data_IF_411557961768
#
_entry.id   IF_411557961768
#
_cell.length_a   1.000
_cell.length_b   1.000
_cell.length_c   1.000
_cell.angle_alpha   90.00
_cell.angle_beta   90.00
_cell.angle_gamma   90.00
#
_symmetry.space_group_name_H-M   'P 1'
#
loop_
_entity.id
_entity.type
_entity.pdbx_description
1 polymer ?
#
# COMPACT_ATOMS: atom_id res chain seq x y z
N UNK A 1 32.35 -15.97 62.51
CA UNK A 1 32.57 -14.97 61.79
C UNK A 1 32.31 -14.72 60.50
N UNK A 2 31.22 -14.90 60.14
CA UNK A 2 30.67 -13.39 59.63
C UNK A 2 30.47 -13.14 57.92
N UNK A 3 29.17 -13.62 57.20
CA UNK A 3 28.50 -14.04 56.25
C UNK A 3 28.39 -12.20 56.10
N UNK A 4 28.84 -11.51 54.86
CA UNK A 4 28.60 -10.39 54.20
C UNK A 4 27.07 -10.51 53.70
N UNK A 5 26.13 -9.42 54.34
CA UNK A 5 24.65 -9.20 54.26
C UNK A 5 24.71 -8.76 53.06
N UNK A 6 23.96 -9.16 51.59
CA UNK A 6 23.81 -7.85 51.10
C UNK A 6 22.07 -7.47 50.36
N UNK A 7 21.67 -6.24 50.98
CA UNK A 7 20.42 -5.97 50.93
C UNK A 7 19.39 -6.22 50.21
N UNK A 8 18.58 -6.90 50.14
CA UNK A 8 17.56 -6.95 49.05
C UNK A 8 16.25 -5.70 49.18
N UNK A 9 16.28 -5.04 48.21
CA UNK A 9 15.09 -4.06 48.06
C UNK A 9 14.16 -4.81 48.20
N UNK A 10 13.26 -4.07 49.39
CA UNK A 10 11.66 -5.24 49.56
C UNK A 10 10.74 -4.12 48.32
N UNK A 11 10.19 -4.95 47.57
CA UNK A 11 9.18 -4.10 46.47
C UNK A 11 7.71 -4.05 47.31
N UNK A 12 6.87 -3.18 47.82
CA UNK A 12 5.99 -3.17 48.05
C UNK A 12 4.57 -3.41 46.97
N UNK A 13 3.55 -4.79 48.07
CA UNK A 13 2.80 -4.97 47.24
C UNK A 13 1.76 -4.21 46.34
N UNK A 14 1.22 -4.54 44.95
CA UNK A 14 0.41 -4.00 43.96
C UNK A 14 -0.81 -4.25 44.46
N UNK A 15 -1.91 -3.15 44.90
CA UNK A 15 -3.05 -3.06 44.92
C UNK A 15 -4.03 -3.62 44.09
N UNK A 16 -4.90 -4.52 44.08
CA UNK A 16 -5.96 -4.96 43.56
C UNK A 16 -7.05 -4.56 43.38
N UNK A 17 -7.54 -3.18 42.12
CA UNK A 17 -8.93 -2.62 42.17
C UNK A 17 -9.81 -3.43 42.91
N UNK A 18 -10.57 -3.19 44.04
CA UNK A 18 -12.15 -3.70 44.86
C UNK A 18 -13.05 -2.93 44.31
N UNK A 19 -14.33 -4.07 43.34
CA UNK A 19 -15.54 -3.64 42.89
C UNK A 19 -15.74 -2.62 43.95
N UNK A 20 -16.54 -1.51 43.35
CA UNK A 20 -17.71 -0.38 43.98
C UNK A 20 -18.97 -0.43 43.59
N UNK A 21 -19.34 -0.97 44.65
CA UNK A 21 -20.58 -0.93 44.97
C UNK A 21 -21.85 0.38 44.65
N UNK A 22 -22.57 -0.05 43.81
CA UNK A 22 -23.35 0.92 42.80
C UNK A 22 -24.51 1.14 44.46
N UNK A 23 -24.65 2.30 44.71
CA UNK A 23 -25.99 2.94 46.00
C UNK A 23 -26.76 3.44 45.20
N UNK A 24 -28.18 2.60 45.24
CA UNK A 24 -29.15 3.48 44.25
C UNK A 24 -29.44 4.57 44.75
N UNK A 25 -29.42 5.87 44.23
CA UNK A 25 -30.23 6.98 44.63
C UNK A 25 -31.83 6.81 44.55
N UNK A 26 -32.98 7.10 45.24
CA UNK A 26 -34.46 7.33 44.85
C UNK A 26 -34.64 8.31 43.63
N UNK A 27 -35.56 7.60 42.84
CA UNK A 27 -36.55 8.75 41.93
C UNK A 27 -36.71 10.15 41.83
N UNK A 28 -36.27 10.52 41.79
CA UNK A 28 -36.60 12.37 41.56
C UNK A 28 -37.59 12.77 40.56
N UNK A 29 -38.99 12.65 40.52
CA UNK A 29 -39.80 13.18 39.40
C UNK A 29 -39.45 14.51 38.67
N UNK A 30 -38.00 14.82 37.85
CA UNK A 30 -38.07 15.86 37.01
C UNK A 30 -39.11 15.81 35.88
N UNK A 31 -39.78 17.02 35.67
CA UNK A 31 -40.73 17.18 34.88
C UNK A 31 -40.04 17.60 33.39
N UNK A 32 -40.27 16.94 32.40
CA UNK A 32 -39.42 16.63 31.04
C UNK A 32 -39.55 18.43 30.80
N UNK A 33 -37.66 18.46 30.24
CA UNK A 33 -37.54 19.96 29.69
C UNK A 33 -38.57 20.24 27.97
N UNK A 34 -38.87 21.20 27.74
CA UNK A 34 -39.41 21.42 26.48
C UNK A 34 -38.10 21.25 25.51
N UNK A 35 -37.80 20.65 24.23
CA UNK A 35 -37.16 20.66 23.53
C UNK A 35 -36.94 22.15 22.66
N UNK A 36 -36.23 22.65 22.74
CA UNK A 36 -35.88 23.70 21.93
C UNK A 36 -35.76 23.01 20.76
N UNK A 37 -35.98 23.85 19.15
CA UNK A 37 -36.35 23.22 17.82
C UNK A 37 -34.53 23.69 17.02
N UNK A 38 -33.81 22.59 17.07
CA UNK A 38 -32.41 22.29 16.18
C UNK A 38 -32.85 23.20 14.99
N UNK A 39 -31.51 24.53 14.54
CA UNK A 39 -31.52 25.37 13.74
C UNK A 39 -31.77 24.10 12.81
N UNK A 40 -32.29 24.40 11.43
CA UNK A 40 -32.61 23.53 9.78
C UNK A 40 -30.68 24.44 9.96
N UNK A 41 -30.09 23.33 9.50
CA UNK A 41 -29.13 22.99 9.10
C UNK A 41 -28.66 23.66 7.18
N UNK A 42 -29.03 24.81 6.70
CA UNK A 42 -29.17 25.50 5.42
C UNK A 42 -28.09 24.39 4.63
N UNK A 43 -28.39 23.37 3.74
CA UNK A 43 -27.59 22.43 2.61
C UNK A 43 -26.74 23.77 2.28
N UNK A 44 -25.10 23.49 2.28
CA UNK A 44 -23.92 24.23 1.51
C UNK A 44 -24.24 23.72 0.33
N UNK A 45 -24.59 24.78 -0.48
CA UNK A 45 -24.51 24.12 -1.99
C UNK A 45 -23.64 23.53 -2.16
N UNK A 46 -23.93 22.40 -3.65
CA UNK A 46 -22.71 21.35 -3.86
C UNK A 46 -21.83 22.47 -4.81
N UNK A 47 -20.70 22.33 -4.55
CA UNK A 47 -19.21 23.11 -5.92
C UNK A 47 -20.07 22.85 -7.25
N UNK A 48 -20.73 23.97 -7.95
CA UNK A 48 -20.35 23.74 -9.36
C UNK A 48 -18.51 23.84 -10.25
N UNK A 49 -19.05 22.15 -10.50
CA UNK A 49 -17.59 21.75 -10.92
C UNK A 49 -17.89 22.09 -12.29
N UNK A 50 -16.99 22.45 -13.06
CA UNK A 50 -17.17 22.50 -14.67
C UNK A 50 -17.18 21.43 -15.52
N UNK A 51 -18.26 21.40 -16.30
CA UNK A 51 -18.91 20.02 -17.08
C UNK A 51 -17.67 19.48 -17.89
N UNK A 52 -16.93 18.55 -17.23
CA UNK A 52 -15.83 17.94 -18.45
C UNK A 52 -16.44 18.05 -19.50
N UNK A 53 -15.46 18.96 -20.93
CA UNK A 53 -16.37 18.22 -21.91
C UNK A 53 -15.09 17.96 -22.86
N UNK A 54 -13.84 17.82 -22.33
CA UNK A 54 -13.25 16.78 -22.86
C UNK A 54 -13.03 15.35 -23.71
N UNK A 55 -12.30 15.00 -24.43
CA UNK A 55 -12.33 13.49 -24.68
C UNK A 55 -12.66 12.57 -23.74
N UNK A 56 -13.28 11.55 -23.71
CA UNK A 56 -13.34 10.42 -22.23
C UNK A 56 -12.39 9.87 -22.22
N UNK A 57 -12.41 9.29 -20.99
CA UNK A 57 -11.44 8.68 -20.99
C UNK A 57 -11.13 7.56 -21.70
N UNK A 58 -10.06 6.90 -21.95
CA UNK A 58 -9.51 5.84 -22.67
C UNK A 58 -9.55 4.70 -21.62
N UNK A 59 -10.84 4.00 -21.07
CA UNK A 59 -11.02 3.16 -20.57
C UNK A 59 -10.13 1.98 -20.67
N UNK A 60 -9.59 1.16 -21.03
CA UNK A 60 -8.28 0.48 -21.36
C UNK A 60 -7.14 1.10 -21.00
N UNK A 61 -6.77 2.11 -21.25
CA UNK A 61 -5.56 2.67 -20.53
C UNK A 61 -5.77 3.20 -19.21
N UNK A 62 -6.90 3.33 -18.79
CA UNK A 62 -7.18 3.64 -17.04
C UNK A 62 -7.26 2.77 -16.17
N UNK A 63 -6.96 3.30 -15.06
CA UNK A 63 -7.37 2.49 -13.89
C UNK A 63 -7.58 3.31 -12.61
N UNK A 64 -7.12 2.56 -11.77
CA UNK A 64 -7.25 3.19 -9.87
C UNK A 64 -7.24 2.13 -8.99
N UNK A 65 -6.01 2.76 -8.02
CA UNK A 65 -5.25 1.78 -7.13
C UNK A 65 -6.78 2.12 -6.09
N UNK A 66 -7.28 0.83 -5.34
CA UNK A 66 -8.17 0.98 -4.49
C UNK A 66 -7.55 -0.32 -3.04
N UNK A 67 -7.96 0.28 -1.78
CA UNK A 67 -8.11 -0.68 -0.48
C UNK A 67 -9.12 -1.21 -0.36
N UNK A 68 -9.44 -2.51 -0.24
CA UNK A 68 -10.57 -3.31 -0.25
C UNK A 68 -11.10 -4.16 1.24
N UNK A 69 -9.79 -3.87 2.07
CA UNK A 69 -10.61 -4.44 3.47
C UNK A 69 -11.70 -4.23 4.35
N UNK A 70 -12.40 -4.86 4.47
CA UNK A 70 -13.36 -4.57 4.89
C UNK A 70 -14.36 -3.10 4.67
N UNK A 71 -14.67 -3.54 3.30
CA UNK A 71 -15.11 -2.70 2.14
C UNK A 71 -16.14 -2.73 1.82
N UNK A 72 -17.23 -2.22 1.54
CA UNK A 72 -18.41 -2.65 0.84
C UNK A 72 -18.11 -3.08 -0.80
N UNK A 73 -17.92 -4.18 -1.47
CA UNK A 73 -17.44 -4.67 -3.04
C UNK A 73 -18.37 -4.09 -3.83
N UNK A 74 -19.20 -4.14 -3.35
CA UNK A 74 -20.78 -3.77 -4.33
C UNK A 74 -20.52 -2.17 -4.52
N UNK A 75 -20.61 -1.56 -3.92
CA UNK A 75 -20.59 0.27 -3.50
C UNK A 75 -19.14 0.25 -4.47
N UNK A 76 -17.71 -0.09 -4.37
CA UNK A 76 -16.46 -0.26 -5.25
C UNK A 76 -17.07 -0.17 -6.52
N UNK A 77 -17.47 -2.04 -7.09
CA UNK A 77 -17.52 -1.88 -8.54
C UNK A 77 -19.10 -0.82 -9.16
N UNK A 78 -20.02 -0.13 -8.28
CA UNK A 78 -20.81 0.73 -8.34
C UNK A 78 -19.88 1.84 -8.69
N UNK A 79 -19.19 2.57 -8.27
CA UNK A 79 -17.80 3.72 -8.18
C UNK A 79 -17.09 2.96 -9.34
N UNK A 80 -16.43 1.97 -9.58
CA UNK A 80 -15.77 1.43 -10.76
C UNK A 80 -16.46 1.77 -12.15
N UNK A 81 -17.92 1.63 -12.09
CA UNK A 81 -18.62 1.45 -13.23
C UNK A 81 -18.96 3.04 -13.51
N UNK A 82 -18.79 3.83 -12.35
CA UNK A 82 -19.39 4.95 -12.98
C UNK A 82 -17.91 6.07 -13.16
N UNK A 83 -17.05 5.67 -12.97
CA UNK A 83 -15.54 6.11 -13.36
C UNK A 83 -15.53 5.81 -14.83
N UNK A 84 -15.89 4.77 -15.40
CA UNK A 84 -15.69 4.01 -16.52
C UNK A 84 -14.20 3.80 -16.90
N UNK A 85 -13.53 3.43 -15.94
CA UNK A 85 -12.64 2.97 -15.51
C UNK A 85 -12.28 0.94 -16.33
N UNK A 86 -11.04 0.40 -16.83
CA UNK A 86 -10.74 -0.18 -17.30
C UNK A 86 -10.17 -1.00 -16.44
N UNK A 87 -9.21 -0.70 -15.74
CA UNK A 87 -8.13 -1.34 -14.89
C UNK A 87 -8.59 -1.02 -13.35
N UNK A 88 -7.81 -1.96 -12.13
CA UNK A 88 -8.21 -1.69 -10.97
C UNK A 88 -6.81 -2.11 -10.60
N UNK A 89 -5.73 -1.23 -9.40
CA UNK A 89 -4.90 -1.81 -8.47
C UNK A 89 -5.37 -2.04 -7.46
N UNK A 90 -4.57 -3.57 -6.68
CA UNK A 90 -4.72 -3.69 -5.36
C UNK A 90 -3.23 -4.19 -4.82
N UNK A 91 -3.16 -3.64 -3.99
CA UNK A 91 -1.62 -3.96 -3.29
C UNK A 91 -1.95 -5.14 -2.42
N UNK A 92 -1.61 -6.00 -2.44
CA UNK A 92 -1.38 -7.15 -1.90
C UNK A 92 -0.38 -7.03 -0.49
N UNK A 93 -0.31 -6.86 0.67
CA UNK A 93 0.32 -6.85 1.21
C UNK A 93 0.77 -8.33 2.01
N UNK A 94 2.39 -8.94 1.74
CA UNK A 94 2.40 -10.29 1.55
C UNK A 94 2.32 -10.74 3.04
N UNK A 95 2.65 -9.83 4.26
CA UNK A 95 2.84 -10.22 5.71
C UNK A 95 1.09 -10.11 6.35
N UNK A 96 0.15 -9.62 5.35
CA UNK A 96 -1.16 -9.47 5.95
C UNK A 96 -1.64 -10.91 5.15
N UNK A 97 -1.39 -11.66 4.01
CA UNK A 97 -1.77 -12.91 3.61
C UNK A 97 -1.16 -14.19 3.12
N UNK A 98 -0.15 -14.13 4.13
CA UNK A 98 0.41 -14.93 4.36
C UNK A 98 1.58 -14.58 6.02
N UNK A 99 0.53 -14.69 7.24
CA UNK A 99 1.05 -14.53 8.54
C UNK A 99 1.96 -15.06 9.09
N UNK A 100 2.33 -16.24 8.81
CA UNK A 100 3.10 -17.07 9.03
C UNK A 100 3.90 -18.26 7.74
N UNK A 101 4.69 -18.93 7.87
CA UNK A 101 5.35 -19.97 7.06
C UNK A 101 3.86 -21.07 6.86
N UNK A 102 3.42 -21.05 5.55
CA UNK A 102 2.60 -21.92 4.87
C UNK A 102 1.18 -21.60 5.57
N UNK A 103 0.98 -20.63 6.45
CA UNK A 103 -0.54 -20.50 6.81
C UNK A 103 -0.74 -19.04 5.75
N UNK A 104 -2.14 -19.26 5.74
CA UNK A 104 -2.83 -18.10 4.62
C UNK A 104 -4.04 -17.36 4.96
N UNK A 105 -4.29 -16.08 5.32
CA UNK A 105 -5.25 -15.36 5.44
C UNK A 105 -6.97 -15.61 5.20
N UNK A 106 -7.65 -16.81 5.08
CA UNK A 106 -8.54 -16.88 4.25
C UNK A 106 -9.75 -15.44 4.11
N UNK A 107 -9.58 -14.74 5.22
CA UNK A 107 -10.85 -13.75 4.63
C UNK A 107 -10.30 -12.92 3.81
N UNK A 108 -8.76 -12.71 3.98
CA UNK A 108 -8.14 -11.56 2.66
C UNK A 108 -8.14 -12.21 1.60
N UNK A 109 -7.98 -13.31 1.42
CA UNK A 109 -7.88 -14.21 0.50
C UNK A 109 -9.45 -14.19 -0.18
N UNK A 110 -11.17 -14.20 0.44
CA UNK A 110 -12.19 -14.35 0.08
C UNK A 110 -12.44 -12.57 0.03
N UNK A 111 -11.65 -11.88 0.16
CA UNK A 111 -11.63 -10.34 0.19
C UNK A 111 -11.66 -10.13 -1.55
N UNK A 112 -10.46 -10.78 -1.52
CA UNK A 112 -9.53 -11.02 -3.14
C UNK A 112 -10.43 -11.17 -4.04
N UNK A 113 -10.74 -12.83 -4.08
CA UNK A 113 -11.41 -13.24 -5.02
C UNK A 113 -12.61 -12.64 -5.22
N UNK A 114 -13.29 -12.33 -4.14
CA UNK A 114 -14.41 -11.42 -4.71
C UNK A 114 -14.26 -10.04 -6.10
N UNK A 115 -13.29 -9.44 -5.56
CA UNK A 115 -12.93 -8.55 -6.08
C UNK A 115 -12.33 -9.10 -7.78
N UNK A 116 -11.37 -9.98 -7.69
CA UNK A 116 -10.95 -10.72 -9.04
C UNK A 116 -12.39 -11.06 -9.90
N UNK A 117 -12.85 -11.63 -9.22
CA UNK A 117 -14.41 -12.40 -9.64
C UNK A 117 -15.11 -11.30 -10.36
N UNK A 118 -15.52 -10.57 -9.43
CA UNK A 118 -16.06 -9.41 -9.72
C UNK A 118 -16.05 -8.44 -11.07
N UNK A 119 -14.58 -8.02 -10.76
CA UNK A 119 -13.84 -7.32 -11.94
C UNK A 119 -13.89 -8.13 -13.24
N UNK A 120 -13.69 -9.46 -13.45
CA UNK A 120 -13.21 -10.14 -14.87
C UNK A 120 -14.69 -10.12 -15.07
N UNK A 121 -16.02 -10.18 -14.13
CA UNK A 121 -17.37 -10.27 -14.70
C UNK A 121 -18.15 -9.24 -15.36
N UNK A 122 -17.11 -7.82 -15.14
CA UNK A 122 -17.26 -6.44 -15.18
C UNK A 122 -16.69 -5.71 -16.64
N UNK A 123 -15.25 -6.99 -16.99
CA UNK A 123 -14.42 -6.47 -18.15
C UNK A 123 -13.10 -5.78 -17.71
N UNK A 124 -13.17 -5.52 -16.27
CA UNK A 124 -12.17 -4.61 -15.72
C UNK A 124 -10.87 -5.67 -15.17
N UNK A 125 -9.83 -5.46 -15.58
CA UNK A 125 -8.80 -5.97 -15.74
C UNK A 125 -7.62 -5.65 -13.99
N UNK A 126 -7.49 -6.80 -13.46
CA UNK A 126 -6.71 -6.79 -12.13
C UNK A 126 -5.36 -6.26 -12.28
N UNK A 127 -4.61 -5.77 -11.53
CA UNK A 127 -3.60 -5.33 -11.26
C UNK A 127 -3.20 -5.72 -9.57
N UNK A 128 -2.68 -6.98 -9.88
CA UNK A 128 -1.98 -7.15 -7.84
C UNK A 128 -0.22 -6.44 -7.64
N UNK A 129 -0.64 -5.47 -6.99
CA UNK A 129 0.82 -4.97 -6.22
C UNK A 129 1.43 -5.86 -5.11
N UNK A 130 2.80 -6.84 -5.22
CA UNK A 130 2.77 -7.70 -4.24
C UNK A 130 4.00 -7.17 -3.77
N UNK A 131 4.03 -6.86 -2.06
CA UNK A 131 5.01 -5.81 -1.24
C UNK A 131 4.67 -6.32 0.17
N UNK A 132 5.43 -5.78 1.35
CA UNK A 132 5.55 -6.39 2.30
C UNK A 132 6.03 -7.49 2.87
N UNK A 133 6.85 -7.73 2.97
CA UNK A 133 7.74 -9.54 3.08
C UNK A 133 7.25 -9.71 4.85
N UNK A 134 6.28 -11.43 5.35
CA UNK A 134 5.90 -11.16 6.56
C UNK A 134 7.14 -11.30 7.87
N UNK A 135 6.93 -11.00 9.12
CA UNK A 135 7.97 -10.73 10.05
C UNK A 135 9.28 -11.63 9.80
N UNK A 136 8.47 -13.02 10.07
CA UNK A 136 8.84 -14.16 10.07
C UNK A 136 10.02 -14.33 8.94
N UNK A 137 10.26 -14.00 7.98
CA UNK A 137 11.11 -13.99 6.70
C UNK A 137 11.98 -12.63 7.09
N UNK A 138 11.80 -12.02 7.71
CA UNK A 138 12.46 -10.73 7.74
C UNK A 138 13.86 -10.87 9.28
N UNK A 139 14.81 -10.06 8.79
CA UNK A 139 15.76 -9.85 9.81
C UNK A 139 15.71 -8.70 10.66
N UNK A 140 14.62 -7.84 10.85
CA UNK A 140 14.22 -6.86 11.40
C UNK A 140 12.87 -6.89 10.94
N UNK A 141 12.14 -6.28 12.22
CA UNK A 141 10.81 -6.01 11.82
C UNK A 141 9.98 -4.29 12.28
N UNK A 142 11.00 -3.43 12.47
CA UNK A 142 10.98 -1.89 13.03
C UNK A 142 9.95 -1.25 11.96
N UNK A 143 10.38 -1.60 10.34
CA UNK A 143 9.87 -0.78 9.58
C UNK A 143 9.13 -1.98 8.75
N UNK A 144 8.86 -1.95 6.84
CA UNK A 144 8.55 -2.68 6.32
C UNK A 144 9.99 -3.29 5.32
N UNK A 145 10.01 -4.20 4.85
CA UNK A 145 11.36 -4.71 3.65
C UNK A 145 11.11 -6.26 2.92
N UNK A 146 12.35 -6.45 2.97
CA UNK A 146 12.62 -7.11 1.84
C UNK A 146 12.70 -8.53 2.82
N UNK A 147 12.22 -10.24 2.50
CA UNK A 147 12.95 -11.14 3.27
C UNK A 147 14.25 -11.48 2.98
N UNK A 148 15.15 -12.23 4.10
CA UNK A 148 16.19 -12.62 3.79
C UNK A 148 16.61 -13.75 2.48
N UNK A 149 15.30 -14.38 2.11
CA UNK A 149 15.98 -15.85 1.49
C UNK A 149 14.81 -14.94 0.15
N UNK A 150 15.20 -14.74 -0.70
CA UNK A 150 13.83 -14.41 -2.24
C UNK A 150 13.55 -15.29 -2.90
N UNK A 151 13.90 -16.59 -2.28
CA UNK A 151 12.91 -17.79 -2.84
C UNK A 151 11.84 -18.21 -2.47
N UNK A 152 11.56 -17.59 -0.70
CA UNK A 152 10.38 -17.34 -0.10
C UNK A 152 9.89 -16.32 -0.88
N UNK A 153 9.64 -15.02 -1.99
CA UNK A 153 8.89 -14.07 -2.34
C UNK A 153 8.63 -15.41 -3.83
N UNK A 154 9.50 -16.23 -4.45
CA UNK A 154 9.14 -16.90 -5.43
C UNK A 154 7.97 -17.48 -5.08
N UNK A 155 7.96 -18.45 -3.63
CA UNK A 155 6.80 -18.84 -3.59
C UNK A 155 5.48 -18.64 -3.22
N UNK A 156 5.32 -17.24 -2.65
CA UNK A 156 4.50 -16.54 -2.39
C UNK A 156 3.76 -15.67 -3.68
N UNK A 157 4.64 -15.60 -4.73
CA UNK A 157 4.56 -15.06 -6.08
C UNK A 157 3.59 -16.38 -6.66
N UNK A 158 4.46 -17.47 -6.45
CA UNK A 158 3.47 -18.73 -7.63
C UNK A 158 2.12 -18.94 -7.01
N UNK A 159 2.31 -18.64 -5.39
CA UNK A 159 0.51 -19.57 -4.55
C UNK A 159 -0.24 -18.23 -5.05
N UNK A 160 0.20 -17.35 -5.05
CA UNK A 160 -0.92 -15.94 -5.81
C UNK A 160 -1.33 -16.43 -7.27
N UNK A 161 -0.38 -16.29 -8.32
CA UNK A 161 -0.71 -16.49 -8.97
C UNK A 161 -1.46 -17.71 -9.42
N UNK A 162 -0.63 -19.08 -8.84
CA UNK A 162 -1.43 -19.89 -9.08
C UNK A 162 -2.94 -20.04 -8.80
N UNK A 163 -3.40 -19.51 -7.84
CA UNK A 163 -4.56 -19.26 -7.44
C UNK A 163 -5.44 -18.34 -8.50
N UNK A 164 -5.15 -17.11 -9.37
CA UNK A 164 -5.37 -16.54 -9.64
C UNK A 164 -5.70 -16.56 -11.65
N UNK A 165 -4.49 -17.29 -11.71
CA UNK A 165 -4.12 -17.80 -13.41
C UNK A 165 -4.68 -16.91 -14.09
N UNK A 166 -5.05 -16.83 -15.06
CA UNK A 166 -5.63 -15.83 -16.30
C UNK A 166 -6.57 -15.15 -15.61
N UNK A 167 -6.95 -14.85 -14.66
CA UNK A 167 -7.84 -13.82 -13.79
C UNK A 167 -7.19 -12.87 -13.49
N UNK A 168 -6.07 -12.76 -13.28
CA UNK A 168 -5.18 -11.55 -12.75
C UNK A 168 -4.23 -10.95 -14.07
N UNK A 169 -4.53 -10.20 -14.74
CA UNK A 169 -3.94 -9.58 -15.79
C UNK A 169 -2.45 -8.93 -15.88
N UNK A 170 -2.02 -8.68 -14.61
CA UNK A 170 -0.91 -7.99 -14.32
C UNK A 170 -0.25 -7.97 -12.56
N UNK A 171 0.99 -8.23 -12.63
CA UNK A 171 1.88 -8.01 -11.02
C UNK A 171 2.46 -7.31 -10.75
N UNK A 172 2.74 -6.54 -10.43
CA UNK A 172 3.63 -5.32 -9.74
C UNK A 172 4.51 -5.71 -8.71
N UNK A 173 5.84 -6.27 -9.16
CA UNK A 173 6.62 -7.08 -8.13
C UNK A 173 7.02 -5.84 -7.53
N UNK A 174 7.12 -5.80 -5.93
CA UNK A 174 7.55 -4.63 -4.95
C UNK A 174 6.65 -3.80 -5.46
N UNK A 175 6.45 -2.62 -3.78
CA UNK A 175 6.06 -1.61 -3.92
C UNK A 175 7.88 -0.69 -3.42
N UNK A 176 8.18 0.80 -3.88
CA UNK A 176 8.92 1.67 -3.83
C UNK A 176 10.00 1.65 -3.11
N UNK A 177 10.96 0.04 -3.59
CA UNK A 177 12.41 0.20 -2.59
C UNK A 177 13.36 0.85 -2.39
N UNK A 178 12.85 2.28 -3.17
CA UNK A 178 14.07 3.39 -3.03
C UNK A 178 13.80 3.96 -1.46
N UNK A 179 13.10 3.69 -0.79
CA UNK A 179 12.85 4.37 0.39
C UNK A 179 12.94 3.29 1.26
N UNK A 180 13.89 3.89 3.05
CA UNK A 180 14.14 2.77 3.81
C UNK A 180 12.88 1.98 4.30
N UNK A 181 11.90 2.94 4.34
CA UNK A 181 10.66 2.35 5.02
C UNK A 181 10.30 0.86 4.45
N UNK A 182 10.80 0.95 3.06
CA UNK A 182 9.65 -0.14 2.66
C UNK A 182 10.46 -1.16 1.78
N UNK A 183 12.00 -1.11 2.57
CA UNK A 183 13.13 -1.59 2.13
C UNK A 183 13.78 -2.12 3.37
N UNK A 184 13.56 -1.87 4.60
CA UNK A 184 14.16 -2.14 5.81
C UNK A 184 15.08 -3.65 5.86
N UNK A 185 16.11 -3.83 6.81
CA UNK A 185 16.79 -4.62 6.50
C UNK A 185 17.98 -5.18 6.07
N UNK A 186 17.87 -4.59 5.00
CA UNK A 186 19.08 -4.70 4.15
C UNK A 186 19.46 -3.34 3.46
N UNK A 187 20.58 -2.92 3.00
CA UNK A 187 20.98 -1.41 2.13
C UNK A 187 20.27 -1.49 1.24
N UNK A 188 19.68 -0.24 0.76
CA UNK A 188 19.67 0.67 -0.61
C UNK A 188 19.92 -0.13 -1.52
N UNK A 189 19.50 -0.93 -2.39
CA UNK A 189 19.86 -1.49 -3.14
C UNK A 189 19.32 -1.96 -4.69
N UNK A 190 19.38 -1.19 -6.03
CA UNK A 190 18.74 -1.49 -7.06
C UNK A 190 18.91 -2.57 -7.93
N UNK A 191 20.49 -3.36 -7.35
CA UNK A 191 20.67 -4.71 -7.69
C UNK A 191 20.13 -5.91 -7.12
N UNK A 192 19.55 -5.67 -5.45
CA UNK A 192 19.31 -6.62 -4.84
C UNK A 192 17.67 -6.55 -5.07
N UNK A 193 16.62 -5.44 -5.39
CA UNK A 193 15.97 -4.95 -5.53
C UNK A 193 15.52 -6.00 -6.94
N UNK A 194 16.28 -6.27 -7.94
CA UNK A 194 16.18 -6.49 -9.53
C UNK A 194 16.21 -8.69 -9.00
N UNK A 195 17.58 -8.56 -8.46
CA UNK A 195 17.21 -9.95 -7.96
C UNK A 195 16.00 -10.84 -7.30
N UNK A 196 15.16 -9.60 -6.21
CA UNK A 196 14.20 -10.14 -5.59
C UNK A 196 12.94 -10.05 -7.04
N UNK A 197 13.05 -9.31 -7.40
CA UNK A 197 11.75 -8.98 -8.75
C UNK A 197 12.16 -10.08 -9.70
N UNK A 198 13.28 -10.68 -10.40
CA UNK A 198 13.61 -12.43 -10.52
C UNK A 198 13.19 -13.45 -9.68
N UNK A 199 12.90 -13.34 -8.89
CA UNK A 199 12.66 -14.47 -8.12
C UNK A 199 10.56 -14.36 -7.87
N UNK A 200 10.29 -12.92 -7.70
CA UNK A 200 8.85 -12.88 -7.93
C UNK A 200 8.53 -13.27 -9.50
N UNK A 201 8.86 -12.78 -10.37
CA UNK A 201 8.57 -12.91 -12.08
C UNK A 201 8.59 -14.65 -12.20
N UNK A 202 9.61 -15.41 -11.64
CA UNK A 202 9.80 -16.61 -12.21
C UNK A 202 8.47 -17.68 -10.97
N UNK A 203 8.46 -16.89 -9.97
CA UNK A 203 7.08 -17.78 -9.51
C UNK A 203 5.90 -17.53 -9.89
N UNK A 204 5.62 -16.13 -10.54
CA UNK A 204 4.36 -15.68 -11.36
C UNK A 204 4.63 -16.37 -12.34
N UNK A 205 5.05 -16.25 -13.45
CA UNK A 205 5.75 -17.53 -14.78
C UNK A 205 5.28 -18.83 -14.66
N UNK A 206 5.57 -19.43 -13.40
CA UNK A 206 5.17 -20.76 -13.17
C UNK A 206 4.12 -21.12 -13.03
N UNK A 207 2.98 -20.48 -12.91
CA UNK A 207 1.52 -20.68 -12.99
C UNK A 207 0.64 -19.69 -13.60
N UNK A 208 1.03 -18.66 -13.99
CA UNK A 208 0.49 -17.66 -15.00
C UNK A 208 1.55 -17.21 -16.21
N UNK A 209 2.02 -17.70 -16.96
CA UNK A 209 2.92 -17.30 -18.33
C UNK A 209 2.86 -16.17 -19.08
N UNK A 210 1.36 -15.80 -19.20
CA UNK A 210 0.32 -14.80 -19.42
C UNK A 210 0.37 -13.69 -19.29
N UNK A 211 0.62 -13.86 -17.69
CA UNK A 211 -0.06 -12.14 -16.81
C UNK A 211 1.11 -11.47 -17.42
N UNK A 212 0.92 -9.95 -17.07
CA UNK A 212 1.86 -8.88 -17.35
C UNK A 212 2.99 -8.93 -16.39
N UNK A 213 4.08 -8.41 -16.00
CA UNK A 213 5.11 -8.39 -15.14
C UNK A 213 5.24 -7.00 -15.40
N UNK A 214 5.27 -6.17 -14.40
CA UNK A 214 5.59 -5.06 -13.75
C UNK A 214 6.86 -4.83 -12.80
N UNK A 215 7.42 -3.88 -12.85
CA UNK A 215 8.61 -3.85 -11.98
C UNK A 215 8.03 -2.88 -10.89
N UNK A 216 8.63 -2.59 -9.51
CA UNK A 216 8.45 -1.83 -8.45
C UNK A 216 8.13 -0.47 -9.48
N UNK A 217 7.71 0.34 -8.95
CA UNK A 217 7.74 1.91 -9.01
C UNK A 217 8.40 2.86 -7.90
N UNK A 218 9.50 3.23 -8.09
CA UNK A 218 10.05 3.93 -7.46
C UNK A 218 9.62 5.66 -6.98
N UNK A 219 9.72 5.73 -5.38
CA UNK A 219 8.93 6.39 -5.02
C UNK A 219 9.75 8.16 -5.34
N UNK A 220 8.78 8.87 -5.96
CA UNK A 220 9.42 10.79 -6.03
C UNK A 220 9.98 11.09 -4.70
N UNK A 221 11.48 10.94 -4.45
CA UNK A 221 11.71 11.37 -2.75
C UNK A 221 12.41 12.94 -3.01
N UNK A 222 13.38 13.11 -4.06
CA UNK A 222 13.97 14.70 -3.89
C UNK A 222 15.11 14.45 -3.22
N UNK A 223 15.85 12.96 -2.25
CA UNK A 223 16.74 12.64 -1.52
C UNK A 223 17.38 11.65 -2.46
N UNK A 224 18.36 11.73 -1.94
CA UNK A 224 19.64 11.13 -2.46
C UNK A 224 21.23 10.70 -1.94
N UNK A 225 20.52 10.22 -0.39
CA UNK A 225 21.90 9.62 0.70
C UNK A 225 22.29 8.59 0.80
N UNK A 226 21.22 7.53 0.11
CA UNK A 226 21.35 6.05 -0.32
C UNK A 226 21.05 5.52 1.60
N UNK A 227 20.66 6.26 2.52
CA UNK A 227 20.50 5.59 4.27
C UNK A 227 18.44 5.84 4.13
N UNK A 228 18.02 6.51 3.64
CA UNK A 228 16.70 6.93 4.43
C UNK A 228 16.07 6.68 2.47
N UNK A 229 16.58 7.67 1.33
CA UNK A 229 16.11 7.11 0.11
C UNK A 229 17.12 7.55 -1.09
N UNK A 230 16.86 6.71 -1.95
CA UNK A 230 17.69 6.97 -3.47
C UNK A 230 16.80 7.91 -4.35
N UNK A 231 17.11 8.82 -4.99
CA UNK A 231 16.86 9.34 -6.04
C UNK A 231 15.80 8.45 -6.89
N UNK A 232 14.62 8.54 -7.13
CA UNK A 232 13.79 7.80 -8.07
C UNK A 232 14.25 7.47 -9.76
N UNK A 233 15.09 8.58 -10.15
CA UNK A 233 15.49 8.80 -11.47
C UNK A 233 16.76 8.26 -11.26
N UNK A 234 17.62 8.14 -10.57
CA UNK A 234 18.68 7.42 -10.36
C UNK A 234 18.45 6.22 -9.61
N UNK A 235 17.57 5.55 -8.89
CA UNK A 235 17.18 4.53 -8.76
C UNK A 235 16.82 3.77 -10.35
N UNK A 236 15.81 4.68 -10.77
CA UNK A 236 15.60 3.48 -11.97
C UNK A 236 16.46 3.13 -12.77
N UNK A 237 17.46 4.26 -13.53
CA UNK A 237 18.57 4.21 -14.37
C UNK A 237 19.36 2.79 -13.60
N UNK A 238 19.97 2.48 -12.04
CA UNK A 238 20.37 1.37 -11.37
C UNK A 238 19.57 0.60 -11.63
N UNK A 239 18.55 0.59 -11.89
CA UNK A 239 17.27 -1.14 -11.44
C UNK A 239 17.55 -1.41 -13.35
N UNK A 240 17.79 -0.64 -14.31
CA UNK A 240 18.30 -0.63 -15.80
C UNK A 240 19.75 -1.41 -15.99
N UNK A 241 20.69 -0.74 -15.01
CA UNK A 241 22.31 -1.39 -15.47
C UNK A 241 21.48 -2.42 -14.82
N UNK A 242 21.43 -2.80 -13.52
CA UNK A 242 21.24 -4.20 -12.94
C UNK A 242 20.16 -5.68 -13.86
N UNK A 243 19.92 -4.78 -14.91
CA UNK A 243 19.14 -5.64 -16.03
C UNK A 243 17.17 -6.07 -15.85
N UNK A 244 16.64 -5.29 -14.94
CA UNK A 244 15.47 -5.60 -14.99
C UNK A 244 14.53 -5.55 -15.94
N UNK A 245 14.99 -4.51 -17.45
CA UNK A 245 14.54 -5.01 -18.62
C UNK A 245 14.46 -6.44 -18.42
N UNK A 246 15.04 -7.45 -18.40
CA UNK A 246 15.45 -8.98 -18.88
C UNK A 246 14.09 -9.82 -18.28
N UNK A 247 13.62 -8.93 -16.99
CA UNK A 247 12.93 -9.46 -15.87
C UNK A 247 10.98 -9.08 -16.03
N UNK A 248 11.02 -7.83 -16.44
CA UNK A 248 9.75 -7.69 -16.49
C UNK A 248 9.54 -7.01 -17.74
N UNK A 249 7.83 -7.08 -18.10
CA UNK A 249 7.20 -6.75 -19.31
C UNK A 249 7.24 -5.01 -19.30
N UNK A 250 6.77 -4.56 -18.22
CA UNK A 250 6.88 -3.00 -17.67
C UNK A 250 7.24 -2.43 -16.67
N UNK A 251 8.15 -1.18 -16.90
CA UNK A 251 8.27 -0.52 -15.93
C UNK A 251 7.21 0.10 -15.08
N UNK A 252 7.32 0.27 -14.13
CA UNK A 252 6.34 1.01 -12.96
C UNK A 252 6.94 2.09 -12.61
N UNK A 253 6.10 3.70 -12.45
CA UNK A 253 6.67 4.30 -11.97
C UNK A 253 5.80 5.39 -11.19
N UNK A 254 5.78 5.61 -10.08
CA UNK A 254 4.81 6.64 -9.34
C UNK A 254 5.42 8.27 -9.28
N UNK A 255 5.11 8.95 -10.21
CA UNK A 255 5.38 10.65 -11.16
C UNK A 255 4.42 11.42 -10.06
N UNK A 256 4.74 11.50 -8.71
CA UNK A 256 4.36 12.57 -7.54
C UNK A 256 4.55 13.61 -8.37
N UNK A 257 4.03 14.80 -8.51
CA UNK A 257 4.45 16.10 -9.09
C UNK A 257 3.92 16.41 -7.65
N UNK A 258 3.52 16.03 -6.37
CA UNK A 258 3.30 16.67 -4.83
C UNK A 258 2.17 17.80 -6.00
N UNK A 259 2.77 19.29 -5.25
CA UNK A 259 1.93 20.86 -5.26
C UNK A 259 1.99 21.25 -7.10
N UNK A 260 2.96 20.67 -8.24
CA UNK A 260 3.27 20.82 -9.25
C UNK A 260 2.26 20.53 -10.28
N UNK A 261 1.52 21.41 -11.00
CA UNK A 261 0.34 20.76 -12.15
C UNK A 261 1.56 20.14 -12.85
N UNK A 262 0.86 18.98 -13.63
CA UNK A 262 1.03 18.12 -14.54
C UNK A 262 2.18 18.64 -15.90
N UNK A 263 1.63 20.29 -16.14
CA UNK A 263 2.28 20.95 -17.43
C UNK A 263 3.11 21.77 -16.91
N UNK A 264 3.87 21.92 -15.16
CA UNK A 264 4.73 22.89 -14.83
C UNK A 264 5.95 21.86 -15.01
N UNK A 265 7.03 22.39 -15.01
CA UNK A 265 8.96 21.90 -15.19
C UNK A 265 9.48 22.51 -13.98
N UNK A 266 10.53 22.00 -13.90
CA UNK A 266 11.72 22.45 -13.10
C UNK A 266 12.19 23.56 -13.38
N UNK A 267 12.35 24.16 -14.67
CA UNK A 267 12.73 25.14 -15.43
C UNK A 267 11.92 26.18 -15.58
N UNK A 268 10.30 25.94 -15.02
CA UNK A 268 9.56 27.04 -14.95
C UNK A 268 8.64 26.71 -13.58
N UNK A 269 9.27 26.48 -12.22
CA UNK A 269 8.43 26.41 -11.27
C UNK A 269 7.62 27.04 -11.05
N UNK A 270 5.96 27.12 -10.63
CA UNK A 270 5.16 27.81 -9.79
C UNK A 270 5.42 28.49 -8.48
N UNK A 271 5.82 29.96 -8.58
CA UNK A 271 6.32 30.44 -7.68
C UNK A 271 5.63 30.48 -6.34
N UNK A 272 4.29 29.91 -6.81
CA UNK A 272 3.40 29.77 -5.56
C UNK A 272 3.09 28.68 -4.82
N UNK A 273 3.85 27.69 -5.35
CA UNK A 273 3.93 26.27 -4.79
C UNK A 273 5.10 26.30 -3.81
N UNK A 274 4.91 26.39 -2.51
CA UNK A 274 5.84 26.78 -1.50
C UNK A 274 7.24 25.68 -1.24
N UNK A 275 6.95 24.63 -2.07
CA UNK A 275 7.93 23.51 -1.79
C UNK A 275 8.18 22.45 -2.59
N UNK A 276 9.23 21.76 -2.42
CA UNK A 276 8.76 20.90 -4.07
C UNK A 276 8.84 21.08 -5.51
N UNK A 277 9.65 22.60 -5.75
CA UNK A 277 9.31 23.39 -6.70
C UNK A 277 10.89 23.55 -7.33
N UNK A 278 11.80 22.44 -6.37
CA UNK A 278 13.46 22.76 -6.85
C UNK A 278 14.42 21.68 -7.55
N UNK A 279 13.26 20.29 -7.38
CA UNK A 279 13.87 19.23 -7.52
C UNK A 279 13.07 18.47 -8.95
N UNK A 280 13.62 17.96 -9.83
CA UNK A 280 13.28 17.32 -10.94
C UNK A 280 12.19 16.08 -10.93
N UNK A 281 12.70 15.56 -9.84
CA UNK A 281 11.40 14.22 -9.21
C UNK A 281 10.03 14.76 -8.74
N UNK A 282 9.91 16.06 -8.87
CA UNK A 282 8.27 16.75 -8.55
C UNK A 282 7.80 17.34 -9.68
N UNK A 283 8.59 16.71 -11.19
CA UNK A 283 7.80 17.44 -12.08
C UNK A 283 7.63 16.25 -12.95
N UNK A 284 6.67 16.17 -13.98
CA UNK A 284 6.60 15.12 -15.04
C UNK A 284 7.60 15.14 -16.19
N UNK A 285 8.10 16.58 -16.43
CA UNK A 285 9.12 16.81 -17.07
C UNK A 285 10.23 17.69 -17.40
#
# INVERSE_FOLDING_TARGET
>A
VTAVSQATAVIPPTNTPTPAQNTYLPFVNDTAPTLTPIPTITPIPTPAFPTYTGQPLAREEMGIQIHIHREDMSAIFSHLQTLGIGWVKVQVSWKLYQPAPDQYADDRFGELDQLVHQANANGIAVLLSVSKAPEWSRPTTELDGPPTDFSLYTDFMQYLAARYQDNVAAYELWNEPNLQREWNGMPLSAADLVALLRAGAQGVRAAAPTAVLISAAPATTGINDGIVAIDDRQYLRQMVEAGITDVVDALGVHPYGWGNAPDNSVSAPDTAVPSHNNHPSFFFY
#
